data_IF_988836180067
#
_entry.id   IF_988836180067
#
_cell.length_a   1.000
_cell.length_b   1.000
_cell.length_c   1.000
_cell.angle_alpha   90.00
_cell.angle_beta   90.00
_cell.angle_gamma   90.00
#
_symmetry.space_group_name_H-M   'P 1'
#
loop_
_entity.id
_entity.type
_entity.pdbx_description
1 polymer ?
#
# COMPACT_ATOMS: atom_id res chain seq x y z
N UNK A 1 9.43 -9.77 -9.80
CA UNK A 1 8.84 -9.43 -8.97
C UNK A 1 8.89 -9.60 -7.55
N UNK A 2 8.73 -8.44 -6.54
CA UNK A 2 8.88 -9.01 -5.06
C UNK A 2 7.76 -9.65 -4.75
N UNK A 3 7.97 -10.99 -3.62
CA UNK A 3 7.00 -11.61 -3.35
C UNK A 3 7.15 -11.41 -1.72
N UNK A 4 6.41 -10.69 -0.90
CA UNK A 4 6.82 -10.14 0.60
C UNK A 4 6.74 -11.61 1.38
N UNK A 5 5.79 -12.55 1.06
CA UNK A 5 5.50 -13.82 1.67
C UNK A 5 6.76 -14.62 1.93
N UNK A 6 7.63 -14.60 0.21
CA UNK A 6 8.90 -15.56 0.79
C UNK A 6 10.30 -14.51 1.46
N UNK A 7 10.08 -13.08 1.02
CA UNK A 7 11.22 -12.09 1.45
C UNK A 7 10.66 -11.99 3.18
N UNK A 8 9.89 -11.74 3.65
CA UNK A 8 9.55 -11.64 5.14
C UNK A 8 9.89 -12.76 5.95
N UNK A 9 9.40 -14.01 5.54
CA UNK A 9 9.64 -15.43 6.21
C UNK A 9 11.30 -15.78 5.84
N UNK A 10 11.85 -15.14 5.34
CA UNK A 10 13.62 -15.00 5.34
C UNK A 10 13.79 -14.37 6.63
N UNK A 11 13.21 -13.37 6.82
CA UNK A 11 13.88 -12.44 7.83
C UNK A 11 13.08 -12.55 9.11
N UNK A 12 11.88 -13.02 8.94
CA UNK A 12 11.38 -13.98 10.22
C UNK A 12 12.09 -15.22 11.11
N UNK A 13 12.55 -15.91 10.24
CA UNK A 13 13.34 -17.13 10.53
C UNK A 13 14.59 -16.78 11.16
N UNK A 14 15.43 -15.64 10.77
CA UNK A 14 16.36 -15.19 11.35
C UNK A 14 16.52 -14.33 12.72
N UNK A 15 14.90 -14.58 12.73
CA UNK A 15 14.59 -13.38 14.42
C UNK A 15 14.26 -14.44 15.39
N UNK A 16 15.42 -14.44 15.91
CA UNK A 16 15.74 -15.35 17.55
C UNK A 16 14.28 -15.08 18.17
N UNK A 17 13.94 -14.42 18.59
CA UNK A 17 12.56 -14.17 19.49
C UNK A 17 11.33 -13.31 19.16
N UNK A 18 11.27 -14.09 17.44
CA UNK A 18 9.86 -13.83 17.08
C UNK A 18 8.94 -15.12 17.41
N UNK A 19 7.90 -15.01 18.13
CA UNK A 19 6.90 -15.96 18.88
C UNK A 19 5.31 -16.33 17.46
N UNK A 20 5.03 -16.96 17.40
CA UNK A 20 3.53 -17.41 16.85
C UNK A 20 2.28 -17.85 17.29
N UNK A 21 1.55 -17.14 17.46
CA UNK A 21 0.02 -17.43 18.03
C UNK A 21 -0.71 -17.74 16.74
N UNK A 22 -2.01 -18.74 17.40
CA UNK A 22 -2.78 -18.81 16.11
C UNK A 22 -4.31 -18.41 17.13
N UNK A 23 -5.84 -18.28 16.67
CA UNK A 23 -6.76 -18.67 17.05
C UNK A 23 -6.93 -19.82 17.06
N UNK A 24 -6.91 -21.10 16.61
CA UNK A 24 -7.42 -22.04 16.63
C UNK A 24 -6.18 -23.22 17.16
N UNK A 25 -6.72 -24.54 17.28
CA UNK A 25 -5.04 -25.58 17.11
C UNK A 25 -4.97 -25.80 15.97
N UNK A 26 -3.68 -26.21 15.05
CA UNK A 26 -3.13 -26.44 14.10
C UNK A 26 -3.11 -28.12 14.24
N UNK A 27 -4.06 -28.66 14.48
CA UNK A 27 -4.92 -30.53 14.51
C UNK A 27 -5.11 -31.14 13.51
N UNK A 28 -5.90 -30.61 12.43
CA UNK A 28 -6.38 -30.88 11.22
C UNK A 28 -6.12 -29.58 10.19
N UNK A 29 -6.60 -30.43 8.67
CA UNK A 29 -6.18 -29.67 7.46
C UNK A 29 -7.56 -28.70 7.55
N UNK A 30 -8.82 -28.88 8.05
CA UNK A 30 -10.10 -27.82 8.51
C UNK A 30 -9.57 -26.83 9.37
N UNK A 31 -8.61 -26.92 10.19
CA UNK A 31 -7.84 -25.49 11.31
C UNK A 31 -6.84 -25.45 10.41
N UNK A 32 -5.88 -25.91 10.25
CA UNK A 32 -5.00 -25.05 9.20
C UNK A 32 -5.86 -23.89 7.94
N UNK A 33 -7.21 -24.51 7.38
CA UNK A 33 -7.83 -24.09 6.18
C UNK A 33 -8.23 -22.51 7.06
N UNK A 34 -8.73 -22.67 8.36
CA UNK A 34 -9.27 -21.54 8.75
C UNK A 34 -8.73 -20.45 9.80
N UNK A 35 -7.30 -21.23 10.88
CA UNK A 35 -6.68 -20.75 11.43
C UNK A 35 -5.98 -19.25 10.90
N UNK A 36 -5.82 -18.42 11.54
CA UNK A 36 -5.24 -17.06 11.39
C UNK A 36 -3.85 -16.53 12.61
N UNK A 37 -2.30 -16.84 11.68
CA UNK A 37 -1.21 -16.68 12.53
C UNK A 37 -1.11 -14.94 12.47
N UNK A 38 -0.53 -15.04 14.19
CA UNK A 38 -0.20 -13.29 14.16
C UNK A 38 1.41 -13.78 14.85
N UNK A 39 1.99 -12.50 14.63
CA UNK A 39 3.64 -12.84 15.17
C UNK A 39 3.77 -11.41 16.11
N UNK A 40 4.63 -12.11 17.05
CA UNK A 40 5.38 -10.65 18.32
C UNK A 40 6.52 -11.00 18.28
N UNK A 41 7.38 -10.03 18.92
CA UNK A 41 7.98 -9.89 19.18
C UNK A 41 8.40 -9.86 20.51
N UNK A 42 9.10 -11.02 21.46
CA UNK A 42 8.80 -10.45 22.91
C UNK A 42 10.41 -10.35 23.21
N UNK A 43 10.77 -9.66 24.14
CA UNK A 43 12.46 -9.86 24.41
C UNK A 43 12.70 -11.07 25.33
N UNK A 44 14.11 -11.01 25.57
CA UNK A 44 14.22 -12.42 26.29
C UNK A 44 13.97 -12.66 27.30
N UNK A 45 13.74 -12.01 28.46
CA UNK A 45 13.33 -11.26 29.73
C UNK A 45 11.57 -12.04 30.04
N UNK A 46 11.16 -11.79 28.91
CA UNK A 46 9.43 -11.94 28.55
C UNK A 46 9.00 -13.47 27.99
N UNK A 47 10.45 -14.12 28.06
CA UNK A 47 10.08 -15.64 27.28
C UNK A 47 8.48 -16.39 28.21
N UNK A 48 7.59 -16.61 27.26
CA UNK A 48 6.62 -17.30 27.72
C UNK A 48 7.01 -18.96 28.80
N UNK A 49 6.96 -18.63 30.39
CA UNK A 49 7.18 -19.97 31.27
C UNK A 49 6.48 -20.98 30.60
N UNK A 50 5.08 -21.23 29.59
CA UNK A 50 4.71 -22.36 29.70
C UNK A 50 5.22 -22.53 28.33
N UNK A 51 5.78 -23.84 28.18
CA UNK A 51 5.65 -24.16 26.64
C UNK A 51 4.59 -24.57 25.72
N UNK A 52 4.07 -23.71 24.97
CA UNK A 52 3.08 -24.02 24.00
C UNK A 52 3.06 -24.92 22.52
N UNK A 53 2.57 -25.70 22.46
CA UNK A 53 2.44 -26.33 20.65
C UNK A 53 1.38 -25.78 20.41
N UNK A 54 1.16 -25.16 18.80
CA UNK A 54 -0.38 -25.20 18.40
C UNK A 54 -0.62 -26.24 17.67
N UNK A 55 0.49 -27.22 17.73
CA UNK A 55 -0.15 -28.57 17.28
C UNK A 55 -0.65 -29.61 18.37
N UNK A 56 -0.96 -29.09 19.22
CA UNK A 56 -1.77 -29.95 20.19
C UNK A 56 -3.17 -29.13 20.54
N UNK A 57 -3.69 -30.59 20.70
CA UNK A 57 -5.48 -30.96 21.07
C UNK A 57 -5.58 -29.94 22.28
N UNK A 58 -4.12 -29.98 22.84
CA UNK A 58 -5.03 -28.57 24.35
C UNK A 58 -4.64 -27.71 23.95
N UNK A 59 -3.86 -26.97 23.21
CA UNK A 59 -3.75 -25.84 22.82
C UNK A 59 -4.75 -24.36 23.05
N UNK A 60 -4.57 -23.91 23.66
CA UNK A 60 -5.07 -22.56 23.46
C UNK A 60 -5.00 -21.50 23.38
N UNK A 61 -6.34 -21.37 22.20
CA UNK A 61 -6.26 -20.03 21.37
C UNK A 61 -5.44 -18.85 21.88
N UNK A 62 -4.01 -18.11 21.57
CA UNK A 62 -3.75 -16.92 21.39
C UNK A 62 -2.51 -17.09 22.35
N UNK A 63 -1.96 -18.51 22.29
CA UNK A 63 -0.97 -19.00 23.22
C UNK A 63 -0.03 -18.95 22.25
N UNK A 64 0.89 -17.98 23.00
CA UNK A 64 2.59 -18.09 22.13
C UNK A 64 3.38 -19.33 21.94
N UNK A 65 3.95 -19.93 20.67
CA UNK A 65 4.90 -20.15 20.43
C UNK A 65 6.14 -19.91 19.37
N UNK A 66 7.01 -20.48 20.15
CA UNK A 66 8.56 -19.74 19.61
C UNK A 66 8.81 -19.93 18.10
N UNK A 67 8.75 -18.98 17.18
CA UNK A 67 9.06 -19.72 15.52
C UNK A 67 9.87 -20.35 15.20
N UNK A 68 10.85 -20.74 15.86
CA UNK A 68 11.94 -21.32 15.45
C UNK A 68 11.30 -22.87 15.90
N UNK A 69 11.00 -23.34 16.95
CA UNK A 69 9.75 -23.93 17.23
C UNK A 69 8.82 -24.93 16.86
N UNK A 70 8.27 -23.59 16.23
CA UNK A 70 7.03 -24.10 15.25
C UNK A 70 7.48 -24.37 13.81
N UNK A 71 8.34 -24.02 13.74
CA UNK A 71 9.40 -24.66 12.46
C UNK A 71 9.73 -26.26 12.38
N UNK A 72 10.24 -26.15 13.51
CA UNK A 72 10.35 -27.80 13.71
C UNK A 72 9.63 -28.76 14.16
N UNK A 73 8.51 -28.13 14.52
CA UNK A 73 7.79 -29.17 15.02
C UNK A 73 6.02 -29.38 13.95
N UNK A 74 6.39 -28.48 13.26
CA UNK A 74 5.19 -28.49 12.10
C UNK A 74 4.74 -29.55 11.24
N UNK A 75 3.61 -30.60 11.35
CA UNK A 75 3.62 -31.59 10.56
C UNK A 75 3.31 -31.36 9.11
N UNK A 76 4.63 -32.12 8.31
CA UNK A 76 5.20 -31.94 6.94
C UNK A 76 5.92 -31.06 7.04
N UNK A 77 6.25 -30.51 8.13
CA UNK A 77 7.97 -29.89 7.69
C UNK A 77 7.92 -28.24 7.32
N UNK A 78 9.18 -27.34 7.37
CA UNK A 78 9.21 -25.69 7.24
C UNK A 78 8.38 -25.19 6.27
N UNK A 79 8.25 -26.58 5.09
CA UNK A 79 7.88 -25.68 3.74
C UNK A 79 6.16 -25.81 3.64
N UNK A 80 5.82 -26.81 4.13
CA UNK A 80 4.20 -26.81 4.62
C UNK A 80 3.65 -25.32 4.89
N UNK A 81 4.82 -25.23 6.45
CA UNK A 81 4.04 -24.26 7.49
C UNK A 81 4.36 -22.55 6.25
N UNK A 82 5.32 -22.23 5.56
CA UNK A 82 5.67 -21.29 5.46
C UNK A 82 4.86 -21.46 3.96
N UNK A 83 4.15 -22.10 3.11
CA UNK A 83 3.33 -21.85 2.54
C UNK A 83 1.73 -21.97 3.04
N UNK A 84 1.25 -22.52 4.15
CA UNK A 84 0.56 -22.24 4.48
C UNK A 84 0.33 -20.51 5.30
N UNK A 85 1.53 -20.21 5.97
CA UNK A 85 1.38 -18.40 6.14
C UNK A 85 1.56 -18.17 4.91
N UNK A 86 1.66 -17.95 3.83
CA UNK A 86 2.06 -17.27 2.34
C UNK A 86 0.51 -17.24 2.02
N UNK A 87 -0.30 -18.48 2.02
CA UNK A 87 -1.81 -18.65 2.03
C UNK A 87 -2.48 -17.83 2.56
N UNK A 88 -2.07 -16.95 3.84
CA UNK A 88 -2.78 -16.29 4.67
C UNK A 88 -2.30 -14.71 4.05
N UNK A 89 -1.18 -14.58 3.27
CA UNK A 89 -0.60 -13.62 3.27
C UNK A 89 -1.25 -12.90 1.44
N UNK A 90 -1.32 -13.68 0.69
CA UNK A 90 -1.64 -13.51 -0.73
C UNK A 90 -3.02 -13.98 -1.02
N UNK A 91 -3.87 -12.98 -1.59
CA UNK A 91 -5.59 -13.23 -1.93
C UNK A 91 -5.19 -13.37 -3.41
N UNK A 92 -5.39 -14.98 -3.88
CA UNK A 92 -5.53 -15.95 -5.29
C UNK A 92 -6.94 -15.44 -5.96
N UNK A 93 -7.08 -15.77 -7.04
CA UNK A 93 -8.14 -15.70 -7.87
C UNK A 93 -9.43 -16.38 -7.26
N UNK A 94 -9.16 -17.08 -6.74
CA UNK A 94 -10.11 -18.33 -6.34
C UNK A 94 -10.57 -17.98 -5.16
N UNK A 95 -10.18 -16.41 -4.48
CA UNK A 95 -11.00 -16.30 -3.74
C UNK A 95 -11.86 -15.06 -4.32
N UNK A 96 -11.23 -14.03 -4.94
CA UNK A 96 -11.49 -13.16 -5.59
C UNK A 96 -12.56 -13.62 -6.51
N UNK A 97 -12.77 -14.42 -7.00
CA UNK A 97 -13.96 -14.97 -8.13
C UNK A 97 -15.02 -16.43 -7.25
N UNK A 98 -14.49 -16.45 -6.07
CA UNK A 98 -15.44 -17.57 -5.65
C UNK A 98 -16.70 -17.38 -5.99
N UNK A 99 -17.73 -18.22 -6.21
CA UNK A 99 -19.34 -17.70 -6.62
C UNK A 99 -20.28 -17.53 -5.12
N UNK A 100 -20.11 -17.30 -4.16
CA UNK A 100 -20.27 -16.50 -3.14
C UNK A 100 -19.75 -15.74 -2.63
N UNK A 101 -18.79 -15.19 -3.14
CA UNK A 101 -17.90 -13.72 -3.03
C UNK A 101 -18.47 -12.56 -2.48
N UNK A 102 -18.37 -11.70 -2.25
CA UNK A 102 -18.74 -10.29 -1.97
C UNK A 102 -17.98 -9.15 -1.77
N UNK A 103 -18.15 -8.21 -2.21
CA UNK A 103 -17.48 -6.98 -1.94
C UNK A 103 -16.89 -7.06 -0.12
N UNK A 104 -17.87 -6.79 0.82
CA UNK A 104 -17.40 -7.11 2.02
C UNK A 104 -16.78 -8.36 2.38
N UNK A 105 -16.72 -9.24 1.81
CA UNK A 105 -16.31 -10.57 2.07
C UNK A 105 -14.87 -10.76 1.67
N UNK A 106 -14.45 -10.38 0.36
CA UNK A 106 -12.97 -9.93 -0.15
C UNK A 106 -12.41 -9.00 1.03
N UNK A 107 -13.21 -7.55 1.39
CA UNK A 107 -12.38 -6.95 2.22
C UNK A 107 -11.83 -8.03 3.84
N UNK A 108 -12.83 -8.50 4.27
CA UNK A 108 -12.47 -9.34 5.02
C UNK A 108 -11.90 -10.22 5.58
N UNK A 109 -11.08 -10.85 3.82
CA UNK A 109 -9.90 -11.72 3.84
C UNK A 109 -8.71 -10.92 3.29
N UNK A 110 -8.93 -9.87 2.60
CA UNK A 110 -8.18 -8.67 2.71
C UNK A 110 -7.18 -7.98 3.91
N UNK A 111 -8.07 -7.99 4.62
CA UNK A 111 -7.94 -7.09 5.56
C UNK A 111 -6.72 -8.18 6.54
N UNK A 112 -7.39 -9.23 6.47
CA UNK A 112 -7.04 -10.60 7.52
C UNK A 112 -5.70 -10.95 7.05
N UNK A 113 -4.91 -10.50 5.96
CA UNK A 113 -3.69 -10.68 5.18
C UNK A 113 -3.02 -9.78 6.14
N UNK A 114 -2.90 -8.27 6.21
CA UNK A 114 -2.44 -7.58 7.28
C UNK A 114 -2.03 -7.84 8.58
N UNK A 115 -3.20 -8.81 9.19
CA UNK A 115 -2.81 -9.23 10.43
C UNK A 115 -1.82 -10.24 10.58
N UNK A 116 -1.51 -10.77 9.60
CA UNK A 116 -0.15 -11.85 9.55
C UNK A 116 0.70 -10.59 9.03
N UNK A 117 0.66 -10.38 8.22
CA UNK A 117 1.82 -9.29 7.76
C UNK A 117 2.80 -8.38 8.68
N UNK A 118 1.39 -7.53 9.37
CA UNK A 118 1.56 -6.60 10.56
C UNK A 118 3.15 -7.39 11.46
N UNK A 119 2.63 -8.81 11.79
CA UNK A 119 3.93 -8.79 12.70
C UNK A 119 5.29 -9.72 11.79
N UNK A 120 4.76 -10.10 10.84
CA UNK A 120 6.32 -10.03 9.99
C UNK A 120 7.49 -9.24 9.53
N UNK A 121 6.81 -7.72 9.86
CA UNK A 121 7.23 -6.98 9.33
C UNK A 121 7.39 -5.61 10.16
N UNK A 122 7.21 -5.75 11.49
CA UNK A 122 7.01 -4.78 12.07
C UNK A 122 7.93 -5.28 13.35
N UNK A 123 9.19 -5.02 12.67
CA UNK A 123 10.44 -5.28 13.80
C UNK A 123 12.08 -4.10 13.11
N UNK A 124 12.94 -3.66 13.66
CA UNK A 124 13.45 -3.12 12.57
C UNK A 124 14.46 -3.75 11.69
N UNK A 125 14.76 -4.56 12.03
CA UNK A 125 15.60 -5.19 10.42
C UNK A 125 14.45 -5.90 9.45
N UNK A 126 13.43 -6.19 9.96
CA UNK A 126 12.24 -7.00 8.50
C UNK A 126 12.09 -5.47 7.74
N UNK A 127 11.55 -4.56 8.58
CA UNK A 127 10.68 -3.26 8.58
C UNK A 127 12.04 -2.51 7.27
N UNK A 128 13.23 -1.76 7.67
CA UNK A 128 13.92 -1.57 6.87
C UNK A 128 14.37 -2.42 5.67
N UNK A 129 14.90 -3.80 5.70
CA UNK A 129 14.95 -4.90 4.80
C UNK A 129 14.08 -4.94 3.38
N UNK A 130 12.41 -5.20 4.28
CA UNK A 130 11.40 -5.23 3.45
C UNK A 130 11.14 -3.56 2.16
N UNK A 131 11.17 -2.21 3.35
CA UNK A 131 11.28 -1.04 2.50
C UNK A 131 12.40 -1.36 1.43
N UNK A 132 13.82 -1.86 1.55
CA UNK A 132 14.98 -1.99 0.65
C UNK A 132 14.03 -2.67 -0.20
N UNK A 133 13.93 -3.64 -0.60
CA UNK A 133 13.63 -4.75 -1.52
C UNK A 133 12.19 -4.07 -2.28
N UNK A 134 11.27 -3.10 -1.60
CA UNK A 134 10.29 -2.97 -2.57
C UNK A 134 10.47 -1.55 -3.29
N UNK A 135 11.86 -0.63 -2.75
CA UNK A 135 12.25 0.49 -3.51
C UNK A 135 13.23 -0.14 -5.09
N UNK A 136 14.30 -1.12 -4.73
CA UNK A 136 15.05 -1.80 -5.74
C UNK A 136 13.83 -2.63 -6.49
N UNK A 137 12.95 -3.06 -5.93
CA UNK A 137 11.44 -3.84 -7.48
C UNK A 137 11.41 -2.85 -8.05
N UNK A 138 10.69 -1.90 -7.44
CA UNK A 138 10.42 -0.52 -8.08
C UNK A 138 11.36 -0.13 -9.24
N UNK A 139 12.10 0.07 -8.99
CA UNK A 139 13.48 0.68 -9.77
C UNK A 139 13.88 -0.82 -11.17
N UNK A 140 14.02 -1.31 -11.12
CA UNK A 140 13.64 -2.65 -11.90
C UNK A 140 12.52 -2.81 -12.56
N UNK A 141 11.49 -2.47 -12.26
CA UNK A 141 10.40 -2.42 -12.82
C UNK A 141 10.34 -1.14 -13.83
N UNK A 142 10.97 0.09 -13.85
CA UNK A 142 11.37 0.81 -14.97
C UNK A 142 10.52 2.39 -13.91
N UNK A 143 10.19 2.05 -12.92
CA UNK A 143 9.92 2.70 -12.17
C UNK A 143 10.44 3.95 -11.55
N UNK A 144 10.55 5.23 -11.57
CA UNK A 144 11.13 6.39 -11.18
C UNK A 144 11.22 7.24 -10.04
N UNK A 145 9.89 7.00 -9.08
CA UNK A 145 9.42 7.61 -8.67
C UNK A 145 8.42 7.22 -7.91
N UNK A 146 8.15 7.09 -6.54
CA UNK A 146 7.18 6.17 -5.70
C UNK A 146 6.53 7.22 -4.19
N UNK A 147 5.58 7.27 -4.46
CA UNK A 147 5.00 8.11 -2.80
C UNK A 147 3.88 6.74 -2.40
N UNK A 148 4.56 6.61 -1.25
CA UNK A 148 3.42 5.20 -0.39
C UNK A 148 3.22 5.90 0.65
N UNK A 149 1.68 5.39 0.51
CA UNK A 149 1.19 5.29 1.91
C UNK A 149 1.80 4.03 3.03
N UNK A 150 2.08 5.18 4.47
CA UNK A 150 2.49 4.68 5.02
C UNK A 150 2.14 4.66 6.27
N UNK A 151 1.78 3.07 6.66
CA UNK A 151 0.76 3.26 7.78
C UNK A 151 1.25 3.78 9.09
N UNK A 152 1.13 5.06 9.28
CA UNK A 152 1.74 5.56 10.91
C UNK A 152 0.49 6.12 12.03
N UNK A 153 -0.60 5.46 11.83
CA UNK A 153 -2.07 5.79 12.87
C UNK A 153 -1.42 5.31 13.98
N UNK A 154 -2.36 6.15 15.25
CA UNK A 154 -1.86 5.45 16.53
C UNK A 154 -1.84 4.06 17.12
N UNK A 155 -1.04 3.75 17.40
CA UNK A 155 -0.33 2.43 18.19
C UNK A 155 0.43 1.65 17.12
N UNK A 156 0.76 2.12 15.73
CA UNK A 156 1.55 1.38 15.02
C UNK A 156 2.71 1.50 14.54
N UNK A 157 3.40 1.06 15.85
CA UNK A 157 4.94 0.95 16.26
C UNK A 157 5.33 -0.20 15.25
N UNK A 158 6.58 -0.05 15.32
CA UNK A 158 7.87 -1.45 14.98
C UNK A 158 8.19 -1.50 16.40
N UNK A 159 8.79 -2.93 16.69
CA UNK A 159 10.06 -3.00 17.87
C UNK A 159 11.47 -2.87 17.42
N UNK A 160 11.98 -3.02 18.33
CA UNK A 160 13.69 -2.64 18.48
C UNK A 160 13.51 -4.72 17.72
N UNK A 161 14.72 -5.44 17.08
CA UNK A 161 14.79 -6.26 16.80
C UNK A 161 14.95 -6.90 18.24
N UNK A 162 15.62 -6.29 19.39
CA UNK A 162 15.70 -7.84 20.74
C UNK A 162 14.27 -8.05 21.49
N UNK A 163 13.11 -7.05 20.65
CA UNK A 163 12.20 -7.14 21.55
C UNK A 163 11.26 -6.49 22.94
N UNK A 164 12.53 -5.78 23.56
CA UNK A 164 13.17 -4.38 24.42
C UNK A 164 11.94 -3.12 24.58
N UNK A 165 11.65 -2.59 23.24
CA UNK A 165 11.16 -1.24 22.95
C UNK A 165 10.40 -1.17 21.59
N UNK A 166 9.09 -0.63 21.52
CA UNK A 166 9.13 0.21 20.84
C UNK A 166 9.59 1.16 19.83
N UNK A 167 9.91 1.31 18.74
CA UNK A 167 10.16 2.32 17.67
C UNK A 167 9.25 3.57 17.48
N UNK A 168 9.52 4.71 18.07
CA UNK A 168 8.32 5.90 17.74
C UNK A 168 8.66 5.76 16.09
N UNK A 169 7.87 6.78 15.73
CA UNK A 169 7.38 7.11 14.17
C UNK A 169 8.74 7.49 13.30
N UNK A 170 9.26 8.38 14.57
CA UNK A 170 10.53 9.09 13.89
C UNK A 170 11.55 8.41 13.61
N UNK A 171 11.78 7.62 14.40
CA UNK A 171 12.81 6.62 14.29
C UNK A 171 12.56 5.37 13.17
N UNK A 172 11.07 5.40 12.68
CA UNK A 172 10.91 4.22 12.23
C UNK A 172 11.18 5.39 10.59
N UNK A 173 10.48 6.57 10.57
CA UNK A 173 10.93 7.10 9.12
C UNK A 173 12.22 7.24 8.83
N UNK A 174 13.22 8.01 10.07
CA UNK A 174 14.88 7.41 10.00
C UNK A 174 15.47 6.61 9.26
N UNK A 175 14.97 4.95 9.43
CA UNK A 175 15.07 3.77 9.21
C UNK A 175 15.17 3.98 7.78
N UNK A 176 14.09 4.18 6.91
CA UNK A 176 13.62 4.65 5.86
C UNK A 176 14.47 5.47 5.19
N UNK A 177 14.44 6.38 5.63
CA UNK A 177 15.52 7.92 4.92
C UNK A 177 16.99 6.88 4.87
N UNK A 178 17.52 6.56 5.95
CA UNK A 178 18.99 5.59 6.12
C UNK A 178 18.56 4.72 4.51
N UNK A 179 18.00 3.91 4.82
CA UNK A 179 17.53 3.45 3.69
C UNK A 179 17.80 3.88 2.09
N UNK A 180 17.20 4.69 1.99
CA UNK A 180 17.09 5.96 0.81
C UNK A 180 18.44 6.29 0.59
N UNK A 181 19.66 6.62 1.39
CA UNK A 181 20.29 7.19 1.75
C UNK A 181 21.68 6.40 1.21
N UNK A 182 21.24 4.97 1.58
CA UNK A 182 22.67 3.79 1.25
C UNK A 182 22.13 3.50 -0.32
N UNK A 183 21.12 3.06 -0.80
CA UNK A 183 20.31 2.60 -1.82
C UNK A 183 20.27 3.46 -3.03
N UNK A 184 20.24 4.58 -2.93
CA UNK A 184 20.06 5.41 -4.42
C UNK A 184 21.13 5.50 -5.01
N UNK A 185 22.49 6.07 -4.44
CA UNK A 185 23.78 5.72 -5.10
C UNK A 185 23.95 4.27 -5.75
N UNK A 186 23.67 3.20 -5.36
CA UNK A 186 24.18 2.19 -5.42
C UNK A 186 23.13 1.58 -7.04
N UNK A 187 21.54 1.92 -6.45
CA UNK A 187 20.85 2.23 -7.89
C UNK A 187 21.33 2.67 -9.09
N UNK A 188 21.82 3.63 -9.05
CA UNK A 188 22.58 4.69 -9.81
C UNK A 188 23.38 4.41 -10.15
N UNK A 189 24.29 3.58 -9.61
CA UNK A 189 25.85 2.47 -10.23
C UNK A 189 25.13 1.62 -10.93
N UNK A 190 24.04 1.18 -11.08
CA UNK A 190 23.87 0.05 -11.62
C UNK A 190 22.77 0.76 -12.69
N UNK A 191 22.94 1.90 -13.52
CA UNK A 191 21.99 2.66 -14.85
C UNK A 191 20.46 2.61 -14.42
N UNK A 192 20.11 2.35 -13.17
CA UNK A 192 18.68 2.18 -12.96
C UNK A 192 18.04 3.76 -12.23
N UNK A 193 17.13 4.36 -13.13
CA UNK A 193 16.80 5.49 -12.62
C UNK A 193 15.86 5.89 -12.02
N UNK A 194 16.19 5.93 -10.69
CA UNK A 194 15.21 6.09 -9.35
C UNK A 194 15.54 7.29 -8.83
N UNK A 195 14.62 8.29 -9.05
CA UNK A 195 14.90 9.37 -8.64
C UNK A 195 14.81 9.31 -6.35
N UNK A 196 13.94 8.51 -6.09
CA UNK A 196 13.36 8.61 -4.88
C UNK A 196 12.46 8.14 -4.43
N UNK A 197 12.22 7.90 -3.02
CA UNK A 197 10.57 8.00 -2.47
C UNK A 197 10.38 8.96 -1.18
N UNK A 198 9.43 8.71 -1.35
CA UNK A 198 8.03 9.85 -0.34
C UNK A 198 7.27 9.00 0.35
N UNK A 199 6.88 9.76 1.60
CA UNK A 199 5.68 9.22 2.29
C UNK A 199 4.73 9.91 2.10
N UNK A 200 3.17 9.19 2.74
CA UNK A 200 1.86 10.06 2.95
C UNK A 200 2.01 9.19 3.77
N UNK A 201 1.83 10.30 5.43
CA UNK A 201 1.15 9.82 6.19
C UNK A 201 -0.20 9.31 6.07
N UNK A 202 -0.51 8.05 6.41
CA UNK A 202 -1.96 7.26 6.66
C UNK A 202 -2.52 7.22 7.83
N UNK A 203 -3.47 7.61 8.46
CA UNK A 203 -4.49 7.33 9.50
C UNK A 203 -5.57 6.09 9.29
N UNK A 204 -6.06 5.24 9.63
CA UNK A 204 -6.91 4.36 9.72
C UNK A 204 -8.06 5.06 9.40
N UNK A 205 -9.40 5.29 9.35
CA UNK A 205 -10.26 5.83 9.01
C UNK A 205 -11.59 4.80 9.97
N UNK A 206 -11.01 3.99 10.75
CA UNK A 206 -11.54 3.25 11.99
C UNK A 206 -11.37 3.88 13.54
N UNK A 207 -10.49 4.95 13.47
CA UNK A 207 -9.63 5.30 14.57
C UNK A 207 -11.16 6.48 14.95
N UNK A 208 -10.93 6.78 16.35
CA UNK A 208 -11.34 7.67 17.14
C UNK A 208 -11.19 8.89 17.05
N UNK A 209 -12.03 10.25 17.52
CA UNK A 209 -11.14 11.36 16.80
C UNK A 209 -10.28 12.38 17.69
N UNK A 210 -10.31 11.21 18.84
CA UNK A 210 -8.66 11.53 19.65
C UNK A 210 -7.64 10.96 19.08
N UNK A 211 -7.59 9.76 18.70
CA UNK A 211 -6.32 9.28 17.70
C UNK A 211 -6.09 9.61 16.31
N UNK A 212 -7.39 10.70 15.67
CA UNK A 212 -6.94 11.22 14.87
C UNK A 212 -6.21 12.88 15.01
N UNK A 213 -6.82 13.08 16.13
CA UNK A 213 -5.66 14.20 16.91
C UNK A 213 -4.38 13.89 16.62
N UNK A 214 -4.28 12.55 17.77
CA UNK A 214 -2.63 12.36 17.60
C UNK A 214 -2.16 12.16 16.04
N UNK A 215 -2.72 11.47 15.23
CA UNK A 215 -2.27 11.28 14.29
C UNK A 215 -2.06 12.90 13.42
N UNK A 216 -2.68 13.71 13.55
CA UNK A 216 -1.86 15.05 13.03
C UNK A 216 -0.99 15.55 13.59
N UNK A 217 -1.04 15.69 14.64
CA UNK A 217 0.15 16.03 15.51
C UNK A 217 1.50 15.19 15.46
N UNK A 218 1.02 14.05 15.05
CA UNK A 218 2.34 13.14 14.64
C UNK A 218 3.19 13.29 12.90
N UNK A 219 1.77 13.87 12.54
CA UNK A 219 2.38 13.75 10.92
C UNK A 219 2.89 15.23 10.51
N UNK A 220 2.62 16.38 11.69
CA UNK A 220 3.50 17.72 11.57
C UNK A 220 4.47 17.29 12.22
N UNK A 221 4.89 16.89 13.01
CA UNK A 221 5.88 16.17 13.77
C UNK A 221 6.81 15.66 13.04
N UNK A 222 6.55 14.76 12.30
CA UNK A 222 7.56 14.07 11.20
C UNK A 222 7.70 14.76 9.78
N UNK A 223 6.76 15.83 9.42
CA UNK A 223 6.90 16.87 8.55
C UNK A 223 8.29 17.81 8.52
N UNK A 224 8.39 18.43 10.10
CA UNK A 224 9.13 19.13 10.45
C UNK A 224 10.42 18.25 10.68
N UNK A 225 10.56 17.30 11.12
CA UNK A 225 11.68 16.37 11.20
C UNK A 225 11.89 16.00 9.75
N UNK A 226 11.22 15.30 9.02
CA UNK A 226 11.50 15.31 7.82
C UNK A 226 10.79 15.93 6.48
N UNK A 227 11.06 17.17 6.29
CA UNK A 227 10.35 18.04 5.54
C UNK A 227 10.34 17.30 3.92
N UNK A 228 11.19 16.86 3.37
CA UNK A 228 11.89 16.21 2.12
C UNK A 228 10.71 15.16 1.85
N UNK A 229 10.18 14.48 3.01
CA UNK A 229 10.22 12.42 2.71
C UNK A 229 8.65 12.45 2.70
N UNK A 230 7.99 13.42 4.06
CA UNK A 230 6.53 13.63 4.46
C UNK A 230 6.10 14.53 3.20
N UNK A 231 4.99 14.12 2.36
CA UNK A 231 4.56 14.72 1.20
C UNK A 231 2.81 14.44 0.97
N UNK A 232 2.22 14.17 1.77
CA UNK A 232 0.88 14.37 2.11
C UNK A 232 0.10 14.00 3.34
N UNK A 233 -1.14 13.25 3.61
CA UNK A 233 -1.64 12.84 4.60
C UNK A 233 -3.16 12.41 4.05
N UNK A 234 -3.31 10.85 4.60
CA UNK A 234 -4.27 9.73 3.65
C UNK A 234 -5.54 9.44 4.78
N UNK A 235 -5.99 9.10 4.54
CA UNK A 235 -6.89 7.97 5.85
C UNK A 235 -7.36 6.73 4.60
N UNK A 236 -6.58 5.70 5.00
CA UNK A 236 -7.05 4.43 4.62
C UNK A 236 -7.71 3.61 5.79
N UNK A 237 -8.05 2.23 4.66
CA UNK A 237 -9.05 1.61 5.47
C UNK A 237 -10.45 0.81 4.49
N UNK A 238 -11.46 -0.53 5.09
CA UNK A 238 -12.44 0.07 4.29
C UNK A 238 -13.55 0.70 4.05
N UNK A 239 -13.51 1.46 2.89
CA UNK A 239 -14.31 2.52 3.08
C UNK A 239 -15.80 2.42 3.44
N UNK A 240 -16.31 1.29 2.72
CA UNK A 240 -17.92 1.44 2.90
C UNK A 240 -17.78 0.63 4.61
N UNK A 241 -17.06 0.65 5.98
CA UNK A 241 -17.27 0.45 6.88
C UNK A 241 -16.34 0.77 8.11
N UNK A 242 -15.64 2.13 8.03
CA UNK A 242 -14.96 2.91 8.71
C UNK A 242 -15.96 4.53 8.32
N UNK A 243 -15.24 5.34 9.11
CA UNK A 243 -15.55 6.40 9.18
C UNK A 243 -15.25 7.45 7.73
N UNK A 244 -16.76 8.14 7.46
CA UNK A 244 -16.44 9.13 6.39
C UNK A 244 -15.58 10.26 6.91
N UNK A 245 -14.90 10.98 5.73
CA UNK A 245 -14.30 12.53 5.48
C UNK A 245 -15.30 13.25 6.54
N UNK A 246 -16.40 13.46 6.10
CA UNK A 246 -17.66 13.98 6.96
C UNK A 246 -17.45 14.00 8.45
N UNK A 247 -17.25 12.74 9.29
CA UNK A 247 -16.83 12.42 10.69
C UNK A 247 -15.89 13.31 11.02
N UNK A 248 -14.46 13.65 10.43
CA UNK A 248 -13.37 14.16 10.76
C UNK A 248 -13.09 15.56 10.28
N UNK A 249 -14.27 16.25 10.01
CA UNK A 249 -13.98 17.68 9.44
C UNK A 249 -13.87 18.44 10.39
N UNK A 250 -14.07 18.76 11.18
CA UNK A 250 -13.41 19.67 12.46
C UNK A 250 -11.91 19.51 12.67
N UNK A 251 -11.40 18.00 12.93
CA UNK A 251 -10.38 17.85 12.97
C UNK A 251 -9.10 17.60 11.70
N UNK A 252 -9.36 17.29 10.68
CA UNK A 252 -8.88 17.95 9.46
C UNK A 252 -9.05 19.12 9.01
N UNK A 253 -10.11 20.36 9.49
CA UNK A 253 -9.67 21.58 9.25
C UNK A 253 -9.16 22.23 9.90
N UNK A 254 -8.91 21.99 11.60
CA UNK A 254 -7.48 22.22 12.40
C UNK A 254 -6.20 22.14 11.83
N UNK A 255 -5.63 20.67 11.42
CA UNK A 255 -4.82 20.16 10.59
C UNK A 255 -4.16 21.07 9.38
N UNK A 256 -5.15 21.50 8.63
CA UNK A 256 -4.93 22.79 7.61
C UNK A 256 -4.45 23.90 8.60
N UNK A 257 -5.04 24.46 9.46
CA UNK A 257 -4.96 25.93 10.31
C UNK A 257 -3.56 25.26 10.82
N UNK A 258 -3.37 24.06 11.26
CA UNK A 258 -2.06 24.71 12.08
C UNK A 258 -1.13 24.54 10.91
N UNK A 259 -1.13 23.71 9.66
CA UNK A 259 0.10 23.41 8.58
C UNK A 259 0.30 24.89 8.50
N UNK A 260 -0.83 25.81 7.91
CA UNK A 260 -0.86 27.26 7.22
C UNK A 260 -0.05 27.54 8.64
N UNK A 261 -0.20 27.73 9.64
CA UNK A 261 0.16 28.42 11.23
C UNK A 261 1.89 28.37 10.98
N UNK A 262 2.09 26.95 11.08
CA UNK A 262 3.46 26.49 10.63
C UNK A 262 4.43 27.22 9.16
N UNK A 263 3.62 27.25 8.85
CA UNK A 263 4.31 27.67 7.19
C UNK A 263 4.75 26.28 6.26
N UNK A 264 3.79 25.05 6.85
CA UNK A 264 4.18 23.54 6.23
C UNK A 264 3.28 23.31 5.24
N UNK A 265 3.65 22.96 3.87
CA UNK A 265 2.77 22.43 2.73
C UNK A 265 3.02 20.76 3.53
N UNK A 266 1.48 20.07 3.50
CA UNK A 266 1.07 18.96 3.96
C UNK A 266 -0.34 18.95 3.18
N UNK A 267 -0.38 18.83 1.82
CA UNK A 267 -1.74 18.37 0.52
C UNK A 267 -2.32 17.09 1.45
N UNK A 268 -3.60 16.99 1.20
CA UNK A 268 -4.24 15.61 1.60
C UNK A 268 -4.73 15.00 0.23
N UNK A 269 -4.42 13.78 0.30
CA UNK A 269 -4.04 12.80 -0.94
C UNK A 269 -4.99 11.48 -0.60
N UNK A 270 -6.86 11.49 -0.46
CA UNK A 270 -7.77 10.88 0.29
C UNK A 270 -7.66 10.03 -0.56
N UNK A 271 -7.96 8.43 0.04
CA UNK A 271 -8.76 7.44 -0.48
C UNK A 271 -10.45 7.98 -0.56
N UNK A 272 -10.79 8.06 -1.31
CA UNK A 272 -12.42 8.67 -1.55
C UNK A 272 -13.03 7.83 -3.19
N UNK A 273 -14.05 7.50 -2.61
CA UNK A 273 -14.90 6.79 -3.74
C UNK A 273 -14.77 5.23 -4.32
N UNK A 274 -14.40 4.59 -3.32
CA UNK A 274 -13.58 2.70 -3.37
C UNK A 274 -14.99 2.19 -3.16
N UNK A 275 -16.06 2.74 -4.04
CA UNK A 275 -17.14 1.96 -3.46
C UNK A 275 -17.94 1.45 -4.48
N UNK A 276 -18.85 0.65 -4.76
CA UNK A 276 -20.05 0.35 -5.35
C UNK A 276 -21.62 1.11 -5.16
N UNK A 277 -21.43 1.80 -3.60
CA UNK A 277 -22.70 2.58 -3.70
C UNK A 277 -22.38 4.04 -3.95
N UNK A 278 -23.87 4.28 -4.52
CA UNK A 278 -23.75 5.66 -5.32
C UNK A 278 -25.01 6.83 -4.50
N UNK A 279 -24.60 7.70 -3.98
CA UNK A 279 -25.37 8.95 -3.24
C UNK A 279 -25.09 8.02 -1.95
N UNK A 280 -25.15 7.62 -1.63
CA UNK A 280 -24.70 7.23 0.09
C UNK A 280 -23.89 7.98 0.82
N UNK A 281 -23.23 7.63 2.05
CA UNK A 281 -22.50 8.19 2.99
C UNK A 281 -21.17 8.22 2.39
N UNK A 282 -20.66 6.94 2.36
CA UNK A 282 -19.55 6.66 1.58
C UNK A 282 -18.89 7.36 0.15
N UNK A 283 -20.11 7.07 -0.84
CA UNK A 283 -20.10 7.53 -2.09
C UNK A 283 -19.65 9.35 -1.90
N UNK A 284 -20.01 9.99 -1.11
CA UNK A 284 -20.31 11.35 -0.59
C UNK A 284 -18.47 11.78 0.16
N UNK A 285 -17.89 11.16 0.15
CA UNK A 285 -16.35 11.16 0.66
C UNK A 285 -15.62 11.75 -0.62
N UNK A 286 -16.17 11.49 -1.83
CA UNK A 286 -15.79 12.22 -2.62
C UNK A 286 -16.17 13.66 -3.00
N UNK A 287 -16.90 13.98 -2.15
CA UNK A 287 -17.68 15.88 -2.44
C UNK A 287 -16.78 16.41 -1.15
N UNK A 288 -16.90 15.43 -0.23
CA UNK A 288 -16.00 16.09 1.13
C UNK A 288 -14.01 16.49 0.54
N UNK A 289 -13.56 15.59 0.18
CA UNK A 289 -12.19 15.24 -0.24
C UNK A 289 -11.78 16.60 -1.07
N UNK A 290 -12.62 16.66 -1.99
CA UNK A 290 -12.80 18.19 -3.01
C UNK A 290 -12.92 19.41 -2.62
N UNK A 291 -13.99 19.40 -1.48
CA UNK A 291 -14.22 20.63 -0.83
C UNK A 291 -12.82 20.60 0.33
N UNK A 292 -12.09 19.54 0.66
CA UNK A 292 -11.11 19.46 1.41
C UNK A 292 -9.84 20.12 0.58
N UNK A 293 -9.86 20.23 -0.37
CA UNK A 293 -8.74 20.92 -1.41
C UNK A 293 -7.78 19.82 -1.73
N UNK A 294 -7.97 18.16 -1.65
CA UNK A 294 -7.22 17.23 -1.79
C UNK A 294 -6.71 17.28 -3.52
N UNK A 295 -4.94 17.02 -3.25
CA UNK A 295 -4.29 17.08 -4.52
C UNK A 295 -4.45 15.34 -5.81
N UNK A 296 -5.26 14.58 -5.34
CA UNK A 296 -5.20 13.52 -5.71
C UNK A 296 -6.19 12.44 -4.90
N UNK A 297 -7.28 12.18 -5.71
CA UNK A 297 -7.95 10.62 -5.11
C UNK A 297 -7.35 9.51 -5.07
N UNK A 298 -7.15 8.68 -4.27
CA UNK A 298 -7.69 7.59 -4.26
C UNK A 298 -8.65 6.69 -4.96
N UNK A 299 -8.39 5.81 -5.75
CA UNK A 299 -9.09 5.19 -6.62
C UNK A 299 -10.12 5.85 -6.85
N UNK A 300 -10.96 6.75 -6.36
CA UNK A 300 -11.98 7.36 -7.27
C UNK A 300 -13.43 6.52 -8.08
N UNK A 301 -13.29 5.27 -7.30
CA UNK A 301 -13.87 4.37 -8.64
C UNK A 301 -15.15 4.81 -9.09
N UNK A 302 -16.04 5.46 -8.22
CA UNK A 302 -17.15 5.88 -8.26
C UNK A 302 -17.47 7.07 -8.59
N UNK A 303 -16.54 8.10 -8.82
CA UNK A 303 -16.00 9.33 -9.42
C UNK A 303 -16.95 9.54 -10.95
N UNK A 304 -17.15 8.08 -11.54
CA UNK A 304 -18.14 8.32 -12.80
C UNK A 304 -19.51 8.49 -12.69
N UNK A 305 -19.94 8.12 -11.56
CA UNK A 305 -21.32 8.36 -11.65
C UNK A 305 -21.75 10.12 -11.52
N UNK A 306 -20.63 10.84 -10.66
CA UNK A 306 -20.65 12.78 -10.47
C UNK A 306 -20.24 13.30 -11.49
N UNK A 307 -21.04 13.22 -12.60
CA UNK A 307 -20.49 14.66 -13.94
C UNK A 307 -19.55 15.72 -13.15
N UNK A 308 -20.39 16.56 -11.93
CA UNK A 308 -19.92 17.58 -11.80
C UNK A 308 -18.73 17.62 -10.84
N UNK A 309 -18.33 16.64 -10.16
CA UNK A 309 -17.14 16.28 -9.43
C UNK A 309 -15.84 16.09 -10.58
N UNK A 310 -16.19 15.22 -11.25
CA UNK A 310 -15.32 14.89 -12.32
C UNK A 310 -14.90 16.24 -13.27
N UNK A 311 -15.63 17.17 -13.35
CA UNK A 311 -15.79 18.38 -13.99
C UNK A 311 -14.34 19.62 -13.12
N UNK A 312 -14.86 19.66 -11.67
CA UNK A 312 -13.96 20.20 -10.47
C UNK A 312 -12.92 19.06 -10.17
N UNK A 313 -12.39 17.68 -10.72
CA UNK A 313 -11.50 17.53 -10.61
C UNK A 313 -10.39 17.71 -11.46
N UNK A 314 -11.09 18.16 -12.81
CA UNK A 314 -10.43 18.41 -14.27
C UNK A 314 -10.27 19.96 -13.92
N UNK A 315 -10.98 20.43 -13.77
CA UNK A 315 -10.81 22.31 -13.11
C UNK A 315 -9.40 22.48 -12.32
N UNK A 316 -9.77 22.10 -10.83
CA UNK A 316 -8.95 22.24 -10.08
C UNK A 316 -7.41 21.33 -9.30
N UNK A 317 -6.98 20.69 -11.04
CA UNK A 317 -5.95 19.86 -11.37
C UNK A 317 -5.71 18.80 -10.15
N UNK A 318 -7.05 17.93 -9.63
CA UNK A 318 -6.60 16.93 -8.99
C UNK A 318 -6.63 15.79 -10.04
N UNK A 319 -5.87 14.78 -9.31
CA UNK A 319 -5.11 13.46 -10.32
C UNK A 319 -6.39 12.26 -9.22
N UNK A 320 -6.68 11.63 -10.22
CA UNK A 320 -7.14 10.06 -9.78
C UNK A 320 -6.27 8.90 -9.89
N UNK A 321 -5.59 8.14 -8.71
CA UNK A 321 -5.46 7.32 -8.74
C UNK A 321 -5.76 5.76 -8.90
N UNK A 322 -5.41 5.17 -9.56
CA UNK A 322 -6.17 4.41 -10.74
C UNK A 322 -5.17 2.84 -10.23
N UNK A 323 -6.22 2.05 -9.68
CA UNK A 323 -5.62 0.67 -9.04
C UNK A 323 -6.72 -0.49 -9.67
N UNK A 324 -6.12 -0.84 -11.33
CA UNK A 324 -7.17 -1.96 -12.02
C UNK A 324 -7.52 -3.25 -11.16
N UNK A 325 -6.01 -3.37 -10.55
CA UNK A 325 -6.20 -5.17 -9.97
C UNK A 325 -6.81 -4.66 -8.92
N UNK A 326 -6.34 -4.19 -8.35
CA UNK A 326 -7.20 -3.92 -6.90
C UNK A 326 -8.54 -3.97 -6.72
N UNK A 327 -8.88 -3.17 -8.13
CA UNK A 327 -10.87 -2.89 -7.75
C UNK A 327 -11.10 -4.17 -8.48
N UNK A 328 -10.43 -4.91 -9.47
CA UNK A 328 -10.59 -6.38 -9.67
C UNK A 328 -11.19 -7.68 -8.49
N UNK A 329 -9.80 -7.40 -8.28
CA UNK A 329 -9.54 -8.25 -6.67
C UNK A 329 -10.59 -7.93 -5.40
N UNK A 330 -10.84 -6.86 -5.56
CA UNK A 330 -12.25 -6.33 -4.03
C UNK A 330 -13.20 -6.68 -4.63
N UNK A 331 -13.55 -6.79 -5.75
CA UNK A 331 -14.85 -7.03 -6.29
C UNK A 331 -15.81 -5.99 -7.20
N UNK A 332 -14.98 -4.41 -7.18
CA UNK A 332 -15.25 -3.46 -7.41
C UNK A 332 -15.67 -3.42 -9.50
N UNK A 333 -15.11 -3.91 -9.90
CA UNK A 333 -14.74 -4.45 -10.99
C UNK A 333 -15.31 -5.82 -11.53
N UNK A 334 -15.67 -6.28 -12.35
CA UNK A 334 -15.70 -7.91 -12.52
C UNK A 334 -14.39 -8.25 -13.69
N UNK A 335 -14.37 -7.43 -14.74
CA UNK A 335 -13.10 -6.88 -15.52
C UNK A 335 -13.05 -5.90 -15.93
N UNK A 336 -11.29 -5.21 -16.11
CA UNK A 336 -11.25 -4.16 -16.45
C UNK A 336 -12.31 -3.53 -17.67
N UNK A 337 -12.85 -4.42 -18.64
CA UNK A 337 -13.42 -3.70 -19.47
C UNK A 337 -14.32 -2.68 -19.03
N UNK A 338 -15.00 -2.67 -18.08
CA UNK A 338 -16.09 -2.09 -17.02
C UNK A 338 -15.36 -1.43 -16.22
N UNK A 339 -13.77 -1.03 -16.24
CA UNK A 339 -13.19 -0.13 -15.12
C UNK A 339 -13.56 1.24 -15.62
N UNK A 340 -13.71 2.32 -14.93
CA UNK A 340 -14.48 3.58 -15.11
C UNK A 340 -13.45 4.41 -15.67
N UNK A 341 -11.40 3.76 -15.67
CA UNK A 341 -10.65 4.69 -16.11
C UNK A 341 -11.33 5.43 -17.49
N UNK A 342 -11.76 4.70 -18.89
CA UNK A 342 -12.10 5.38 -20.05
C UNK A 342 -13.08 6.27 -20.15
N UNK A 343 -13.62 6.09 -19.43
CA UNK A 343 -14.91 7.68 -19.28
C UNK A 343 -14.49 8.79 -18.47
N UNK A 344 -13.47 8.54 -17.59
CA UNK A 344 -12.81 9.83 -16.75
C UNK A 344 -11.85 10.46 -17.74
N UNK A 345 -11.04 9.55 -18.81
CA UNK A 345 -10.21 10.07 -19.77
C UNK A 345 -10.67 10.41 -20.39
N UNK A 346 -11.82 9.97 -21.41
CA UNK A 346 -13.24 10.93 -21.80
C UNK A 346 -13.63 12.17 -21.87
N UNK A 347 -13.20 12.22 -20.24
CA UNK A 347 -13.57 13.72 -19.80
C UNK A 347 -12.38 14.81 -19.27
N UNK A 348 -11.47 14.09 -19.82
CA UNK A 348 -9.91 15.27 -19.84
C UNK A 348 -9.86 14.90 -17.81
N UNK A 349 -10.19 13.76 -17.36
CA UNK A 349 -9.80 14.00 -15.87
C UNK A 349 -8.43 13.34 -16.23
N UNK A 350 -7.80 14.01 -15.29
CA UNK A 350 -6.35 13.64 -14.93
C UNK A 350 -6.17 12.04 -14.04
N UNK A 351 -5.15 11.52 -14.70
CA UNK A 351 -4.96 9.99 -14.00
C UNK A 351 -3.68 9.50 -13.77
N UNK A 352 -3.59 8.68 -12.96
CA UNK A 352 -2.22 8.14 -13.17
C UNK A 352 -2.73 6.32 -12.41
N UNK A 353 -1.71 5.40 -13.26
CA UNK A 353 -1.92 3.73 -12.90
C UNK A 353 -1.28 3.73 -11.59
N UNK A 354 -1.54 2.91 -10.80
CA UNK A 354 -1.21 2.40 -9.36
C UNK A 354 -1.01 0.93 -9.65
N UNK A 355 -0.38 0.15 -8.44
CA UNK A 355 -0.62 -1.05 -7.75
C UNK A 355 -0.96 -1.26 -6.72
N UNK A 356 -0.94 -0.25 -5.78
CA UNK A 356 -2.27 -0.45 -4.61
C UNK A 356 -0.89 -1.19 -3.81
N UNK A 357 -1.61 -2.54 -3.39
CA UNK A 357 -0.90 -3.77 -2.76
C UNK A 357 -0.44 -4.96 -3.14
N UNK A 358 0.60 -4.52 -4.39
CA UNK A 358 0.97 -5.30 -5.66
C UNK A 358 1.53 -6.24 -4.88
N UNK A 359 2.25 -6.69 -3.57
CA UNK A 359 2.54 -7.48 -2.46
C UNK A 359 1.43 -8.98 -2.34
N UNK A 360 0.41 -8.16 -1.77
CA UNK A 360 -1.09 -9.19 -1.53
C UNK A 360 -1.94 -9.84 -2.90
N UNK A 361 -1.32 -9.22 -3.70
CA UNK A 361 -1.99 -10.51 -5.47
C UNK A 361 -1.14 -10.68 -6.11
N UNK A 362 0.10 -10.25 -5.49
CA UNK A 362 1.28 -10.92 -6.08
C UNK A 362 1.29 -10.05 -7.71
N UNK A 363 1.61 -9.08 -7.73
CA UNK A 363 2.00 -8.33 -9.07
C UNK A 363 3.15 -6.94 -9.29
N UNK A 364 3.34 -6.48 -10.38
CA UNK A 364 3.91 -5.32 -10.47
C UNK A 364 3.19 -4.20 -10.84
N UNK A 365 3.88 -2.71 -11.08
CA UNK A 365 3.14 -2.11 -11.87
C UNK A 365 2.57 -2.43 -13.33
N UNK A 366 3.82 -3.11 -14.04
CA UNK A 366 3.73 -3.44 -15.69
C UNK A 366 2.39 -4.19 -15.39
N UNK A 367 2.04 -4.79 -14.57
CA UNK A 367 0.83 -5.21 -14.75
C UNK A 367 -1.00 -4.82 -14.56
N UNK A 368 -0.69 -3.68 -13.94
CA UNK A 368 -1.96 -3.09 -14.01
C UNK A 368 -2.02 -2.34 -14.80
N UNK A 369 -0.65 -1.90 -15.93
CA UNK A 369 -0.20 -0.99 -16.92
C UNK A 369 -0.73 -2.21 -17.79
N UNK A 370 -0.49 -3.29 -18.17
CA UNK A 370 -1.34 -4.32 -18.63
C UNK A 370 -2.45 -4.63 -18.97
N UNK A 371 -3.36 -4.83 -17.56
CA UNK A 371 -4.89 -5.03 -17.72
C UNK A 371 -5.46 -3.95 -18.69
N UNK A 372 -4.84 -2.52 -18.02
CA UNK A 372 -5.42 -1.39 -18.19
C UNK A 372 -5.20 -1.17 -20.44
N UNK A 373 -3.83 -1.63 -20.62
CA UNK A 373 -3.79 -1.92 -22.13
C UNK A 373 -4.71 -2.92 -22.69
N UNK A 374 -4.98 -3.98 -21.91
CA UNK A 374 -5.57 -4.96 -22.94
C UNK A 374 -7.24 -4.57 -22.79
N UNK A 375 -7.63 -3.68 -21.27
CA UNK A 375 -8.75 -3.51 -21.31
C UNK A 375 -9.36 -2.42 -22.36
N UNK A 376 -8.68 -1.59 -22.76
CA UNK A 376 -9.64 -0.66 -23.85
C UNK A 376 -8.89 -0.50 -25.19
N UNK A 377 -9.11 -0.86 -26.29
CA UNK A 377 -8.52 -0.24 -27.73
C UNK A 377 -8.42 1.13 -27.87
N UNK A 378 -9.17 2.15 -27.15
CA UNK A 378 -9.69 3.20 -27.52
C UNK A 378 -7.92 4.38 -27.16
N UNK A 379 -7.09 3.61 -26.56
CA UNK A 379 -5.74 4.64 -26.25
C UNK A 379 -4.28 4.36 -27.44
N UNK A 380 -3.60 4.76 -28.05
CA UNK A 380 -2.56 4.79 -28.34
C UNK A 380 -1.43 5.16 -27.58
N UNK A 381 -0.16 4.86 -28.22
CA UNK A 381 1.14 4.87 -27.26
C UNK A 381 1.30 6.75 -26.81
N UNK A 382 0.51 7.64 -27.97
CA UNK A 382 0.55 8.78 -26.90
C UNK A 382 -0.30 8.70 -25.77
N UNK A 383 -1.64 8.07 -25.40
CA UNK A 383 -2.36 8.28 -24.73
C UNK A 383 -1.63 7.30 -23.13
N UNK A 384 -0.86 6.18 -23.21
CA UNK A 384 -0.06 6.14 -23.21
C UNK A 384 1.13 6.61 -21.89
N UNK A 385 1.94 7.38 -22.85
CA UNK A 385 2.58 8.81 -22.55
C UNK A 385 1.89 9.62 -21.58
N UNK A 386 1.06 10.10 -21.50
CA UNK A 386 0.02 11.06 -21.42
C UNK A 386 -0.47 10.55 -19.97
N UNK A 387 -0.43 9.31 -19.65
CA UNK A 387 -0.56 8.76 -18.19
C UNK A 387 0.70 8.59 -17.58
N UNK A 388 1.78 8.79 -17.85
CA UNK A 388 2.59 8.90 -16.88
C UNK A 388 3.62 10.15 -17.15
N UNK A 389 3.13 11.32 -17.98
CA UNK A 389 3.22 12.31 -17.57
C UNK A 389 2.45 12.90 -16.61
N UNK A 390 1.12 12.61 -16.59
CA UNK A 390 0.30 12.77 -15.45
C UNK A 390 0.76 12.18 -14.00
N UNK A 391 1.71 11.01 -14.08
CA UNK A 391 2.11 10.59 -12.13
C UNK A 391 3.26 11.61 -12.45
N UNK A 392 4.27 12.37 -13.26
CA UNK A 392 5.15 13.00 -12.61
C UNK A 392 4.69 14.39 -12.53
N UNK A 393 3.56 15.21 -13.54
CA UNK A 393 2.90 16.47 -12.98
C UNK A 393 2.50 16.63 -11.45
N UNK A 394 1.50 15.82 -11.47
CA UNK A 394 0.72 15.33 -10.29
C UNK A 394 1.69 14.70 -8.98
N UNK A 395 2.94 14.35 -9.16
CA UNK A 395 3.34 14.18 -8.13
C UNK A 395 3.83 15.44 -7.17
N UNK A 396 4.20 14.67 -6.02
CA UNK A 396 4.70 15.85 -4.30
C UNK A 396 5.92 16.11 -4.90
N UNK A 397 6.77 15.84 -5.93
CA UNK A 397 8.23 16.76 -6.30
C UNK A 397 8.26 17.93 -6.43
N UNK A 398 8.96 18.64 -6.21
CA UNK A 398 9.35 19.71 -6.30
C UNK A 398 9.81 20.24 -7.87
N UNK A 399 9.25 21.38 -8.02
CA UNK A 399 9.65 22.24 -9.55
C UNK A 399 10.60 21.54 -10.66
N UNK A 400 11.75 21.59 -9.64
CA UNK A 400 13.18 21.04 -10.05
C UNK A 400 13.24 19.58 -10.48
N UNK A 401 12.54 19.07 -9.16
CA UNK A 401 12.92 17.48 -9.53
C UNK A 401 11.66 17.16 -10.67
N UNK A 402 10.70 18.02 -10.59
CA UNK A 402 9.81 17.66 -11.99
C UNK A 402 10.72 17.80 -13.05
N UNK A 403 10.66 19.00 -13.45
CA UNK A 403 11.71 19.32 -14.78
C UNK A 403 12.68 18.45 -15.23
N UNK A 404 13.73 17.20 -13.79
CA UNK A 404 14.50 17.00 -14.23
C UNK A 404 13.66 15.52 -14.41
N UNK A 405 12.80 15.30 -13.68
CA UNK A 405 11.92 13.29 -14.17
C UNK A 405 11.49 13.63 -15.01
N UNK A 406 10.69 15.03 -16.26
CA UNK A 406 10.61 14.91 -17.75
C UNK A 406 11.48 14.48 -18.32
N UNK A 407 12.76 15.67 -18.45
CA UNK A 407 13.24 15.02 -18.82
C UNK A 407 14.12 13.88 -19.18
N UNK A 408 14.44 12.75 -18.14
CA UNK A 408 15.00 11.74 -17.75
C UNK A 408 13.56 10.47 -18.27
N UNK A 409 12.50 11.01 -18.24
CA UNK A 409 11.39 10.26 -18.68
C UNK A 409 11.32 10.23 -20.40
N UNK A 410 11.41 11.47 -20.76
CA UNK A 410 10.93 12.02 -22.25
C UNK A 410 12.79 10.49 -23.01
N UNK A 411 13.53 11.06 -22.28
CA UNK A 411 15.06 10.24 -22.82
C UNK A 411 14.67 8.47 -22.93
N UNK A 412 14.32 8.03 -21.94
CA UNK A 412 13.73 6.67 -21.76
C UNK A 412 12.73 6.25 -22.60
N UNK A 413 11.62 7.06 -22.68
CA UNK A 413 10.72 7.02 -23.30
C UNK A 413 11.18 6.67 -25.27
N UNK A 414 11.85 7.68 -25.37
CA UNK A 414 12.11 8.06 -26.92
C UNK A 414 13.38 6.36 -26.88
N UNK A 415 14.12 6.22 -26.26
CA UNK A 415 14.98 4.90 -26.39
C UNK A 415 13.87 3.24 -26.45
N UNK A 416 12.89 3.59 -25.79
CA UNK A 416 11.72 2.25 -25.57
C UNK A 416 10.73 2.60 -26.81
N UNK A 417 10.56 3.61 -27.15
CA UNK A 417 9.88 3.24 -28.86
C UNK A 417 10.80 3.20 -30.12
N UNK A 418 12.27 3.54 -29.66
CA UNK A 418 13.10 3.23 -31.01
C UNK A 418 13.35 1.43 -30.79
N UNK A 419 13.66 0.82 -29.34
CA UNK A 419 13.25 -0.56 -29.07
C UNK A 419 12.20 -1.02 -29.85
N UNK A 420 11.06 -0.55 -29.76
CA UNK A 420 9.84 -1.11 -29.90
C UNK A 420 9.97 -0.89 -31.76
N UNK A 421 10.09 0.23 -32.43
CA UNK A 421 10.54 -0.27 -34.09
C UNK A 421 11.64 -0.85 -34.15
N UNK A 422 12.60 -1.10 -33.76
CA UNK A 422 13.88 -1.78 -34.15
C UNK A 422 13.89 -3.50 -34.11
N UNK A 423 12.97 -3.85 -32.57
CA UNK A 423 12.52 -5.41 -32.75
C UNK A 423 11.25 -5.76 -33.42
N UNK A 424 10.24 -4.79 -33.30
CA UNK A 424 8.91 -5.19 -34.49
C UNK A 424 8.93 -4.86 -35.64
N UNK A 425 9.26 -3.55 -35.94
CA UNK A 425 9.00 -3.00 -37.46
C UNK A 425 8.49 -4.11 -38.53
N UNK A 426 9.40 -4.97 -38.41
CA UNK A 426 9.52 -5.91 -39.53
C UNK A 426 8.00 -6.99 -39.18
N UNK A 427 7.54 -7.06 -38.09
CA UNK A 427 6.30 -7.68 -38.03
C UNK A 427 4.63 -6.80 -38.64
N UNK A 428 5.04 -5.43 -38.98
CA UNK A 428 4.04 -4.98 -39.62
C UNK A 428 4.71 -4.51 -41.14
#
# INVERSE_FOLDING_TARGET
MLRPHESLLIDARNQKNLYIETDAPLVSKGFFDHALPRFQLLAEDSEPTIDTNTFSKSYIPGSLMKYSSFLEQVPGGMQRAEDWIASKIVLHAKDAYHAEQTVDGIWSHFMRTFVVLRGLFNYETAYKNHFRRVIWSLARDGIMYVKLRISMHYGNYARRDDGTADLNHKEMVQLLSDVLSEDLPKMKAKSLHFSGARFIFTAFRSCTKDEMLWCIDDCIALKQAFPDLICGFDMAGPENAGHPLSFFIPELLLFRQECEDLSLHIPFIFHAGETLDHGGEVDSNLYDAILLGTKRIGHGYSLTKHPLLMQLCKENKIAVEICPISNEVLGLCPTIKNHPLPVLLSNCVPCSINSDDPGVWETTLSHDFYQVLMGSNSMSLVGWRVLVQWSIEYSCMGMEEKERAEVAFLSQWHQFCQHIVDSYDSRF
#
